data_IF_404355576178
#
_entry.id   IF_404355576178
#
_cell.length_a   1.000
_cell.length_b   1.000
_cell.length_c   1.000
_cell.angle_alpha   90.00
_cell.angle_beta   90.00
_cell.angle_gamma   90.00
#
_symmetry.space_group_name_H-M   'P 1'
#
loop_
_entity.id
_entity.type
_entity.pdbx_description
1 polymer ?
#
# COMPACT_ATOMS: atom_id res chain seq x y z
N UNK A 1 -11.61 -7.46 -16.50
CA UNK A 1 -11.54 -6.63 -15.19
C UNK A 1 -12.59 -5.86 -15.67
N UNK A 2 -13.68 -6.15 -14.39
CA UNK A 2 -14.61 -5.14 -14.29
C UNK A 2 -14.52 -3.82 -13.49
N UNK A 3 -14.44 -3.04 -14.82
CA UNK A 3 -14.54 -1.49 -14.10
C UNK A 3 -15.32 -0.92 -13.38
N UNK A 4 -15.61 0.25 -12.29
CA UNK A 4 -16.67 0.21 -11.28
C UNK A 4 -16.66 2.24 -11.49
N UNK A 5 -17.45 1.90 -11.45
CA UNK A 5 -17.61 3.79 -11.45
C UNK A 5 -18.14 4.52 -10.12
N UNK A 6 -17.02 4.97 -9.64
CA UNK A 6 -17.33 5.60 -8.50
C UNK A 6 -17.44 7.15 -8.45
N UNK A 7 -17.80 7.82 -9.61
CA UNK A 7 -18.26 9.23 -9.83
C UNK A 7 -18.99 9.86 -8.67
N UNK A 8 -19.92 9.12 -7.92
CA UNK A 8 -20.80 9.07 -7.23
C UNK A 8 -20.83 9.07 -5.58
N UNK A 9 -19.44 8.67 -5.65
CA UNK A 9 -18.75 8.58 -3.97
C UNK A 9 -18.14 9.90 -3.60
N UNK A 10 -17.99 9.76 -2.29
CA UNK A 10 -17.09 11.32 -1.73
C UNK A 10 -15.39 10.48 -2.19
N UNK A 11 -15.27 12.06 -2.03
CA UNK A 11 -13.59 11.85 -2.38
C UNK A 11 -12.95 11.59 -0.72
N UNK A 12 -12.04 10.66 -0.56
CA UNK A 12 -11.75 10.16 0.57
C UNK A 12 -9.98 10.64 0.43
N UNK A 13 -9.74 10.76 -0.63
CA UNK A 13 -8.38 11.27 -0.28
C UNK A 13 -8.32 12.20 -1.05
N UNK A 14 -7.79 13.55 -0.74
CA UNK A 14 -7.98 14.90 -1.58
C UNK A 14 -5.79 15.32 -1.45
N UNK A 15 -5.30 15.60 -2.65
CA UNK A 15 -4.10 15.97 -2.08
C UNK A 15 -4.20 17.26 -3.06
N UNK A 16 -3.51 18.40 -2.43
CA UNK A 16 -3.63 19.91 -3.58
C UNK A 16 -1.88 20.47 -3.46
N UNK A 17 -1.67 21.23 -4.76
CA UNK A 17 0.11 21.37 -5.00
C UNK A 17 1.09 20.15 -4.25
N UNK A 18 0.91 19.25 -4.14
CA UNK A 18 1.69 18.44 -3.41
C UNK A 18 3.17 18.29 -4.13
N UNK A 19 4.00 19.04 -3.32
CA UNK A 19 5.51 18.77 -3.63
C UNK A 19 6.35 17.92 -2.73
N UNK A 20 7.25 16.80 -3.03
CA UNK A 20 8.04 16.27 -2.53
C UNK A 20 9.63 16.08 -2.76
N UNK A 21 10.39 16.30 -1.74
CA UNK A 21 11.78 16.34 -2.09
C UNK A 21 12.57 14.63 -1.64
N UNK A 22 12.23 14.28 -3.01
CA UNK A 22 12.64 13.06 -2.77
C UNK A 22 13.34 12.74 -4.00
N UNK A 23 15.06 11.59 -3.37
CA UNK A 23 15.91 11.47 -4.75
C UNK A 23 15.45 10.37 -5.58
N UNK A 24 15.37 11.35 -6.97
CA UNK A 24 15.65 10.39 -8.01
C UNK A 24 13.61 10.62 -8.53
N UNK A 25 13.29 11.49 -8.17
CA UNK A 25 11.88 11.85 -8.32
C UNK A 25 11.38 13.36 -8.23
N UNK A 26 10.82 13.87 -9.50
CA UNK A 26 9.96 15.11 -9.04
C UNK A 26 8.81 14.98 -9.39
N UNK A 27 8.39 15.74 -8.03
CA UNK A 27 6.97 16.22 -7.29
C UNK A 27 7.06 17.50 -7.22
N UNK A 28 6.20 18.46 -8.19
CA UNK A 28 6.47 19.87 -7.89
C UNK A 28 4.98 20.61 -7.54
N UNK A 29 3.80 19.89 -7.90
CA UNK A 29 2.42 20.46 -8.15
C UNK A 29 1.17 19.50 -7.99
N UNK A 30 1.28 18.41 -7.62
CA UNK A 30 0.26 17.55 -7.83
C UNK A 30 -1.17 18.06 -6.98
N UNK A 31 -2.27 17.63 -7.95
CA UNK A 31 -3.43 17.72 -7.15
C UNK A 31 -4.15 16.55 -7.68
N UNK A 32 -4.19 15.67 -6.63
CA UNK A 32 -4.97 13.98 -6.92
C UNK A 32 -6.26 14.35 -6.23
N UNK A 33 -7.40 13.57 -6.56
CA UNK A 33 -8.40 12.94 -5.65
C UNK A 33 -8.93 11.40 -5.91
N UNK A 34 -8.79 10.93 -5.03
CA UNK A 34 -9.18 9.51 -4.86
C UNK A 34 -10.67 9.17 -4.18
N UNK A 35 -11.66 8.81 -4.66
CA UNK A 35 -12.46 8.13 -4.31
C UNK A 35 -13.20 6.98 -3.43
N UNK A 36 -13.70 6.49 -2.69
CA UNK A 36 -13.85 5.76 -1.60
C UNK A 36 -14.66 4.79 -2.15
N UNK A 37 -13.57 3.69 -2.04
CA UNK A 37 -14.16 2.36 -2.22
C UNK A 37 -12.89 2.01 -3.94
N UNK A 38 -12.49 2.88 -4.46
CA UNK A 38 -11.42 3.19 -5.69
C UNK A 38 -10.38 1.78 -5.76
N UNK A 39 -9.83 2.14 -7.21
CA UNK A 39 -8.47 1.33 -6.93
C UNK A 39 -8.24 2.10 -8.46
N UNK A 40 -7.44 3.32 -7.63
CA UNK A 40 -6.67 4.15 -8.95
C UNK A 40 -5.38 3.87 -9.48
N UNK A 41 -4.95 3.71 -10.46
CA UNK A 41 -3.62 3.58 -10.97
C UNK A 41 -3.00 4.88 -11.10
N UNK A 42 -1.73 5.23 -10.73
CA UNK A 42 -0.75 6.07 -10.90
C UNK A 42 0.09 5.47 -12.05
N UNK A 43 0.15 5.98 -13.14
CA UNK A 43 1.41 5.28 -14.07
C UNK A 43 2.21 6.86 -14.52
N UNK A 44 3.12 6.65 -15.24
CA UNK A 44 4.12 7.72 -15.56
C UNK A 44 5.55 7.30 -15.90
N UNK A 45 6.45 7.61 -16.58
CA UNK A 45 7.93 7.19 -16.37
C UNK A 45 9.02 7.74 -15.02
N UNK A 46 9.87 6.47 -14.93
CA UNK A 46 10.53 6.62 -14.14
C UNK A 46 11.17 7.79 -13.78
N UNK A 47 11.44 8.21 -12.37
CA UNK A 47 11.61 9.52 -11.64
C UNK A 47 10.75 11.13 -12.34
N UNK A 48 9.59 10.70 -12.33
CA UNK A 48 8.58 11.57 -12.62
C UNK A 48 7.31 12.12 -11.77
N UNK A 49 7.60 11.47 -10.65
CA UNK A 49 6.71 11.49 -9.68
C UNK A 49 5.94 10.48 -9.14
N UNK A 50 5.61 9.69 -9.90
CA UNK A 50 4.70 9.00 -9.32
C UNK A 50 5.14 8.29 -8.21
N UNK A 51 6.41 7.48 -7.47
CA UNK A 51 6.99 7.21 -6.40
C UNK A 51 6.50 8.00 -5.36
N UNK A 52 6.77 9.43 -5.52
CA UNK A 52 7.41 10.96 -4.42
C UNK A 52 5.84 10.85 -3.96
N UNK A 53 4.79 10.43 -5.15
CA UNK A 53 3.56 11.39 -4.36
C UNK A 53 2.86 9.89 -2.90
N UNK A 54 3.24 8.85 -2.81
CA UNK A 54 2.66 7.97 -1.15
C UNK A 54 3.92 8.32 -0.71
N UNK A 55 5.50 8.57 -0.72
CA UNK A 55 6.14 8.94 -0.06
C UNK A 55 6.36 10.00 0.86
N UNK A 56 5.82 10.82 0.17
CA UNK A 56 5.44 12.56 0.32
C UNK A 56 4.28 12.15 1.26
N UNK A 57 3.03 11.61 1.02
CA UNK A 57 1.88 11.26 1.87
C UNK A 57 1.98 10.81 2.80
N UNK A 58 3.05 10.07 3.29
CA UNK A 58 2.92 8.74 4.28
C UNK A 58 4.11 9.60 5.17
N UNK A 59 4.70 10.45 4.98
CA UNK A 59 5.29 11.24 5.68
C UNK A 59 7.35 10.84 5.48
N UNK A 60 7.89 9.74 4.38
CA UNK A 60 8.82 9.69 4.36
C UNK A 60 9.70 10.53 3.99
N UNK A 61 9.59 11.45 3.47
CA UNK A 61 10.30 12.71 3.03
C UNK A 61 9.83 13.78 3.19
N UNK A 62 10.19 14.85 3.18
CA UNK A 62 9.82 16.25 3.10
C UNK A 62 9.04 16.99 1.76
N UNK A 63 7.63 17.24 2.76
CA UNK A 63 6.71 17.69 1.40
C UNK A 63 6.02 18.73 2.51
N UNK A 64 5.30 19.55 1.02
CA UNK A 64 4.85 20.53 1.65
C UNK A 64 3.18 19.97 0.41
N UNK A 65 2.59 21.29 0.83
CA UNK A 65 0.94 21.69 0.05
C UNK A 65 0.09 20.90 1.44
N UNK A 66 -0.88 20.49 0.59
CA UNK A 66 -2.36 20.15 1.52
C UNK A 66 -2.72 18.86 1.48
N UNK A 67 -2.87 17.88 2.27
CA UNK A 67 -3.43 16.70 2.41
C UNK A 67 -4.37 16.41 3.63
N UNK A 68 -5.82 16.20 2.50
CA UNK A 68 -7.25 16.02 3.68
C UNK A 68 -6.99 14.25 2.94
N UNK A 69 -7.37 13.68 4.40
CA UNK A 69 -7.97 12.14 4.74
C UNK A 69 -9.64 12.24 5.33
N UNK A 70 -10.29 11.82 4.64
CA UNK A 70 -11.95 11.73 5.09
C UNK A 70 -12.20 13.13 5.77
N UNK A 71 -11.70 14.25 5.27
CA UNK A 71 -12.38 15.56 5.26
C UNK A 71 -11.50 15.97 6.35
N UNK A 72 -10.19 15.66 6.54
CA UNK A 72 -9.54 15.88 8.04
C UNK A 72 -8.30 16.30 7.31
N UNK A 73 -7.51 17.28 7.80
CA UNK A 73 -5.77 17.71 7.07
C UNK A 73 -5.46 16.34 7.76
N UNK A 74 -4.09 15.85 7.03
CA UNK A 74 -3.18 15.16 7.07
C UNK A 74 -1.63 16.06 7.75
N UNK A 75 -1.48 15.92 9.29
CA UNK A 75 -0.15 16.40 8.99
C UNK A 75 1.34 16.03 7.65
N UNK A 76 1.79 16.60 7.49
CA UNK A 76 3.04 15.88 6.55
C UNK A 76 4.28 15.79 7.43
N UNK A 77 5.28 14.89 6.68
CA UNK A 77 6.59 14.87 7.50
C UNK A 77 6.38 13.98 8.52
N UNK A 78 5.06 13.42 9.26
CA UNK A 78 4.56 12.70 10.32
C UNK A 78 4.22 11.52 9.77
N UNK A 79 5.43 10.11 9.74
CA UNK A 79 4.69 8.69 9.43
C UNK A 79 3.59 8.27 10.31
N UNK A 80 3.58 8.72 11.54
CA UNK A 80 2.80 8.01 12.49
C UNK A 80 1.43 8.22 12.51
N UNK A 81 1.84 9.74 12.25
CA UNK A 81 0.11 10.22 11.65
C UNK A 81 -0.81 10.02 11.00
N UNK A 82 0.21 9.09 9.60
CA UNK A 82 -0.72 8.75 8.70
C UNK A 82 -1.10 7.34 9.07
N UNK A 83 -0.68 6.69 9.60
CA UNK A 83 -0.89 5.17 10.20
C UNK A 83 -2.07 5.36 10.95
N UNK A 84 -1.91 5.95 12.39
CA UNK A 84 -3.11 6.07 13.14
C UNK A 84 -4.54 6.41 12.34
N UNK A 85 -4.25 7.49 10.94
CA UNK A 85 -5.13 7.48 9.89
C UNK A 85 -5.66 6.44 9.53
N UNK A 86 -5.26 5.48 9.66
CA UNK A 86 -5.51 4.38 8.81
C UNK A 86 -4.88 4.18 7.57
N UNK A 87 -4.35 5.03 7.22
CA UNK A 87 -3.72 4.63 6.31
C UNK A 87 -2.35 3.39 5.98
N UNK A 88 -2.28 2.27 5.08
CA UNK A 88 -1.27 2.23 5.30
C UNK A 88 -0.26 1.57 3.79
N UNK A 89 1.28 1.76 3.41
CA UNK A 89 1.78 2.10 2.20
C UNK A 89 2.51 0.81 2.13
N UNK A 90 2.74 -0.08 1.35
CA UNK A 90 3.51 -0.86 0.68
C UNK A 90 4.67 -0.28 -0.35
N UNK A 91 5.68 0.26 0.33
CA UNK A 91 6.60 0.58 -0.19
C UNK A 91 7.16 -0.22 -1.71
N UNK A 92 7.75 0.56 -2.19
CA UNK A 92 9.28 0.38 -3.42
C UNK A 92 10.06 -0.44 -2.68
N UNK A 93 10.27 0.12 -1.79
CA UNK A 93 11.42 -0.49 -0.79
C UNK A 93 11.43 -1.60 0.46
N UNK A 94 11.16 -3.01 -0.38
CA UNK A 94 10.92 -3.69 0.63
C UNK A 94 11.98 -3.94 1.91
N UNK A 95 13.22 -3.49 1.72
CA UNK A 95 14.19 -3.86 2.89
C UNK A 95 15.15 -2.32 3.84
N UNK A 96 14.55 -1.42 2.91
CA UNK A 96 14.57 0.07 4.33
C UNK A 96 13.40 0.39 4.95
N UNK A 97 12.36 -0.26 4.68
CA UNK A 97 11.08 0.25 4.83
C UNK A 97 10.08 -0.51 5.50
N UNK A 98 10.09 -1.68 4.50
CA UNK A 98 8.94 -3.00 4.75
C UNK A 98 9.08 -4.25 5.08
N UNK A 99 10.63 -4.23 5.64
CA UNK A 99 10.56 -5.78 6.84
C UNK A 99 11.58 -5.59 7.47
N UNK A 100 11.34 -6.26 8.60
CA UNK A 100 12.13 -6.40 9.96
C UNK A 100 12.93 -8.05 9.56
N UNK A 101 14.25 -7.99 8.88
CA UNK A 101 15.02 -9.45 7.71
C UNK A 101 15.35 -10.28 9.22
N UNK A 102 15.48 -10.32 9.86
CA UNK A 102 15.94 -10.87 11.29
C UNK A 102 14.79 -11.54 12.06
N UNK A 103 13.26 -10.96 11.91
CA UNK A 103 12.26 -11.21 12.34
C UNK A 103 11.30 -12.42 11.47
N UNK A 104 10.43 -13.41 12.33
CA UNK A 104 9.60 -14.41 11.76
C UNK A 104 8.51 -13.80 10.75
N UNK A 105 8.00 -14.50 9.92
CA UNK A 105 7.13 -13.59 9.36
C UNK A 105 5.72 -13.14 10.62
N UNK A 106 5.36 -13.91 11.11
CA UNK A 106 4.57 -13.77 11.92
C UNK A 106 4.80 -12.29 13.14
N UNK A 107 6.23 -12.54 13.09
CA UNK A 107 6.68 -10.68 13.69
C UNK A 107 6.34 -9.50 12.47
N UNK A 108 7.14 -9.78 11.79
CA UNK A 108 6.93 -9.04 10.34
C UNK A 108 5.28 -8.34 10.30
N UNK A 109 4.26 -9.37 10.10
CA UNK A 109 2.66 -9.27 9.93
C UNK A 109 2.10 -8.67 11.23
N UNK A 110 2.62 -9.18 11.74
CA UNK A 110 1.41 -8.54 13.42
C UNK A 110 2.17 -7.34 13.86
N UNK A 111 3.55 -7.11 13.93
CA UNK A 111 3.97 -5.79 14.84
C UNK A 111 3.72 -4.56 14.80
N UNK A 112 3.41 -3.94 13.18
CA UNK A 112 2.70 -2.92 12.87
C UNK A 112 1.00 -2.95 13.27
N UNK A 113 0.53 -4.04 13.11
CA UNK A 113 -1.15 -3.68 13.55
C UNK A 113 -0.80 -3.84 15.63
N UNK A 114 0.27 -4.44 16.34
CA UNK A 114 0.37 -4.61 17.43
C UNK A 114 0.63 -2.86 17.87
N UNK A 115 1.51 -2.08 17.56
CA UNK A 115 1.66 -0.97 17.63
C UNK A 115 1.00 -0.22 17.67
N UNK A 116 0.64 0.07 16.30
CA UNK A 116 -0.94 1.44 15.91
C UNK A 116 -1.81 0.97 16.71
N UNK A 117 -2.63 -0.38 16.46
CA UNK A 117 -3.81 -0.89 16.70
C UNK A 117 -4.02 -1.45 17.94
N UNK A 118 -3.67 -1.48 18.83
CA UNK A 118 -3.25 -2.48 20.07
C UNK A 118 -3.73 -4.35 19.59
N UNK A 119 -3.82 -4.30 18.35
CA UNK A 119 -4.30 -5.90 18.09
C UNK A 119 -3.34 -6.60 18.20
N UNK A 120 -3.73 -8.20 18.66
CA UNK A 120 -3.22 -9.08 18.99
C UNK A 120 -2.60 -9.21 20.07
N UNK A 121 -2.83 -8.52 20.82
CA UNK A 121 -2.66 -8.18 22.74
C UNK A 121 -3.91 -8.43 23.15
N UNK A 122 -3.37 -9.56 24.36
CA UNK A 122 -4.25 -9.42 25.78
C UNK A 122 -3.99 -8.93 26.84
N UNK A 123 -4.98 -8.43 27.56
CA UNK A 123 -4.25 -7.55 28.32
C UNK A 123 -5.60 -7.98 30.14
N UNK A 124 -4.69 -8.40 31.04
CA UNK A 124 -5.22 -8.59 32.12
C UNK A 124 -4.75 -7.57 33.41
N UNK A 125 -5.69 -7.23 34.17
CA UNK A 125 -4.84 -5.85 35.00
C UNK A 125 -3.68 -5.08 34.42
N UNK A 126 -2.67 -5.22 34.90
CA UNK A 126 -1.57 -4.48 34.51
C UNK A 126 -0.27 -5.28 33.61
N UNK A 127 -0.94 -6.50 32.82
CA UNK A 127 0.03 -6.97 32.20
C UNK A 127 -0.87 -7.28 31.17
N UNK A 128 -0.14 -6.75 29.96
CA UNK A 128 -0.35 -6.95 28.30
C UNK A 128 0.83 -7.83 28.03
N UNK A 129 0.09 -8.50 27.07
CA UNK A 129 0.80 -10.41 26.31
C UNK A 129 1.10 -10.63 24.86
N UNK A 130 1.36 -10.72 24.12
CA UNK A 130 0.77 -11.08 22.78
C UNK A 130 0.26 -12.32 22.96
N UNK A 131 -0.97 -11.97 21.80
CA UNK A 131 -2.34 -13.00 21.59
C UNK A 131 -1.30 -14.27 20.59
N UNK A 132 -0.73 -14.96 20.61
CA UNK A 132 0.44 -16.03 19.58
C UNK A 132 -1.00 -17.08 19.19
N UNK A 133 -2.13 -17.09 19.40
CA UNK A 133 -2.91 -18.23 18.63
C UNK A 133 -3.21 -17.18 17.39
N UNK A 134 -4.22 -15.74 17.80
CA UNK A 134 -4.13 -15.25 16.85
C UNK A 134 -3.42 -14.61 16.16
N UNK A 135 -2.27 -14.41 16.29
CA UNK A 135 -0.63 -14.12 14.86
C UNK A 135 -0.56 -15.09 14.79
N UNK A 136 -0.69 -16.25 14.74
CA UNK A 136 -0.22 -17.47 13.71
C UNK A 136 -1.38 -17.85 12.86
N UNK A 137 -2.49 -17.86 13.11
CA UNK A 137 -3.97 -17.45 12.46
C UNK A 137 -4.06 -16.72 11.36
N UNK A 138 -3.59 -15.50 11.53
CA UNK A 138 -3.36 -14.21 10.63
C UNK A 138 -2.73 -14.79 9.70
N UNK A 139 -1.43 -15.18 10.46
CA UNK A 139 0.01 -14.90 9.31
C UNK A 139 -0.43 -15.92 8.28
N UNK A 140 -0.86 -17.54 9.11
CA UNK A 140 -0.87 -18.27 8.22
C UNK A 140 -2.33 -18.19 6.80
N UNK A 141 -2.80 -17.38 7.40
CA UNK A 141 -4.21 -17.31 6.24
C UNK A 141 -2.93 -16.23 5.35
N UNK A 142 -2.84 -15.84 5.30
CA UNK A 142 -1.89 -14.91 4.31
C UNK A 142 -1.28 -15.33 3.68
N UNK A 143 0.14 -16.73 4.40
CA UNK A 143 0.64 -16.95 3.42
C UNK A 143 -0.12 -18.12 2.56
N UNK A 144 -1.74 -18.68 2.63
CA UNK A 144 -2.22 -19.74 1.83
C UNK A 144 -2.65 -18.64 1.04
N UNK A 145 -2.95 -17.67 1.39
CA UNK A 145 -4.25 -16.59 0.29
C UNK A 145 -2.92 -16.02 -0.66
N UNK A 146 -1.81 -15.60 -0.03
CA UNK A 146 -0.84 -14.55 -1.42
C UNK A 146 0.40 -16.03 -1.46
N UNK A 147 0.14 -17.53 -1.20
CA UNK A 147 0.97 -18.46 -1.45
C UNK A 147 2.54 -18.03 -1.19
N UNK A 148 3.02 -17.59 -0.13
CA UNK A 148 4.07 -17.43 -0.10
C UNK A 148 5.01 -18.52 0.35
N UNK A 149 6.23 -19.06 -0.32
CA UNK A 149 6.93 -20.22 0.00
C UNK A 149 7.54 -19.34 1.00
N UNK A 150 6.97 -20.84 1.91
CA UNK A 150 8.29 -20.28 3.60
C UNK A 150 8.22 -22.01 4.04
N UNK A 151 8.97 -22.46 4.82
CA UNK A 151 8.81 -23.50 5.64
C UNK A 151 8.12 -23.34 6.58
N UNK A 152 7.84 -22.34 7.08
CA UNK A 152 6.22 -21.97 7.86
C UNK A 152 6.07 -20.48 8.62
N UNK A 153 5.40 -20.27 9.20
CA UNK A 153 5.15 -18.59 9.80
C UNK A 153 6.32 -18.06 10.87
N UNK A 154 6.84 -19.14 11.50
CA UNK A 154 8.29 -18.50 12.05
C UNK A 154 9.17 -18.49 11.45
N UNK A 155 9.61 -18.75 10.05
CA UNK A 155 10.83 -18.77 9.23
C UNK A 155 11.25 -16.85 9.43
N UNK A 156 12.27 -16.64 9.57
CA UNK A 156 12.93 -15.87 9.13
C UNK A 156 12.73 -14.90 7.60
N UNK A 157 12.05 -13.28 7.78
CA UNK A 157 11.95 -13.11 6.34
C UNK A 157 13.15 -13.21 5.34
N UNK A 158 14.68 -13.11 6.53
CA UNK A 158 15.88 -12.93 5.42
C UNK A 158 15.75 -14.27 4.41
N UNK A 159 15.30 -15.19 5.19
CA UNK A 159 15.65 -16.46 3.75
C UNK A 159 14.41 -16.77 2.88
N UNK A 160 13.63 -15.67 2.54
CA UNK A 160 12.82 -16.03 1.56
C UNK A 160 13.32 -15.59 0.64
N UNK A 161 13.08 -15.53 -0.56
CA UNK A 161 13.02 -15.29 -2.18
C UNK A 161 12.71 -13.53 -2.12
N UNK A 162 13.06 -12.73 -2.97
CA UNK A 162 12.86 -11.55 -3.27
C UNK A 162 11.45 -11.47 -3.50
N UNK A 163 11.02 -11.90 -4.46
CA UNK A 163 9.26 -12.00 -4.73
C UNK A 163 8.58 -12.26 -3.29
N UNK A 164 8.42 -13.61 -2.08
CA UNK A 164 8.55 -13.77 -1.63
C UNK A 164 8.17 -12.71 -0.43
N UNK A 165 9.01 -12.16 -0.13
CA UNK A 165 9.06 -10.73 1.09
C UNK A 165 8.13 -9.84 0.44
N UNK A 166 8.32 -9.48 -0.94
CA UNK A 166 7.29 -9.15 -1.22
C UNK A 166 5.95 -8.92 -0.63
N UNK A 167 5.50 -10.54 -1.26
CA UNK A 167 4.10 -10.84 -0.68
C UNK A 167 4.11 -10.97 1.22
N UNK A 168 5.03 -10.77 1.62
CA UNK A 168 5.03 -10.76 2.96
C UNK A 168 4.87 -9.06 3.46
N UNK A 169 5.46 -8.14 2.52
CA UNK A 169 5.11 -6.81 2.45
C UNK A 169 3.51 -6.82 2.26
N UNK A 170 2.80 -6.96 1.65
CA UNK A 170 1.53 -6.78 1.09
C UNK A 170 0.34 -7.35 2.81
N UNK A 171 1.34 -8.63 2.90
CA UNK A 171 0.45 -9.43 4.20
C UNK A 171 0.42 -8.56 5.55
N UNK A 172 1.58 -7.84 5.46
CA UNK A 172 2.03 -7.00 6.37
C UNK A 172 0.53 -5.76 6.59
N UNK A 173 0.34 -4.90 5.50
CA UNK A 173 -0.33 -4.07 5.21
C UNK A 173 -1.64 -4.64 5.42
N UNK A 174 -1.97 -5.64 4.54
CA UNK A 174 -3.62 -6.44 4.99
C UNK A 174 -4.01 -7.11 6.30
N UNK A 175 -2.76 -7.18 7.01
CA UNK A 175 -3.44 -7.16 8.77
C UNK A 175 -3.33 -6.37 9.43
N UNK A 176 -3.36 -4.93 8.67
CA UNK A 176 -3.40 -3.76 9.50
C UNK A 176 -5.11 -3.41 9.35
N UNK A 177 -5.23 -3.99 8.65
CA UNK A 177 -7.12 -3.80 7.55
C UNK A 177 -7.05 -2.12 7.88
N UNK A 178 -6.09 -1.15 7.00
CA UNK A 178 -6.64 0.21 6.50
C UNK A 178 -7.68 0.23 5.88
N UNK A 179 -8.08 1.46 5.87
CA UNK A 179 -9.26 2.21 5.11
C UNK A 179 -8.75 2.55 3.83
N UNK A 180 -7.54 2.59 3.69
CA UNK A 180 -6.59 3.66 2.28
C UNK A 180 -5.16 2.71 2.23
N UNK A 181 -4.84 2.15 1.01
CA UNK A 181 -3.30 1.68 0.79
C UNK A 181 -3.23 2.39 0.02
N UNK A 182 -1.87 2.93 0.28
CA UNK A 182 -0.88 2.86 -1.36
C UNK A 182 -0.14 1.95 -1.47
N UNK A 183 -0.15 0.94 -2.74
CA UNK A 183 0.96 0.54 -2.99
C UNK A 183 1.69 0.38 -4.47
N UNK A 184 3.00 0.67 -3.81
CA UNK A 184 4.30 1.18 -4.63
C UNK A 184 4.97 -0.36 -5.94
N UNK A 185 4.30 -0.41 -6.91
CA UNK A 185 5.10 -1.40 -7.86
C UNK A 185 4.86 -3.00 -6.60
N UNK A 186 4.19 -3.31 -6.99
CA UNK A 186 3.73 -4.38 -5.62
C UNK A 186 4.23 -5.79 -6.66
N UNK A 187 4.24 -5.84 -8.10
CA UNK A 187 4.80 -6.87 -8.70
C UNK A 187 6.46 -7.20 -9.10
N UNK A 188 6.81 -6.03 -8.31
CA UNK A 188 8.69 -5.58 -8.65
C UNK A 188 9.64 -7.27 -8.28
N UNK A 189 9.95 -7.34 -8.75
CA UNK A 189 11.03 -9.04 -8.31
C UNK A 189 10.20 -10.19 -8.01
N UNK A 190 8.48 -10.46 -8.92
CA UNK A 190 7.77 -11.38 -8.78
C UNK A 190 7.63 -11.85 -10.65
N UNK A 191 7.74 -13.47 -9.90
CA UNK A 191 7.90 -14.38 -11.04
C UNK A 191 6.34 -13.46 -12.12
N UNK A 192 6.74 -14.00 -12.96
CA UNK A 192 5.42 -13.97 -13.92
C UNK A 192 4.22 -14.46 -13.97
N UNK A 193 4.15 -15.87 -13.52
CA UNK A 193 3.22 -16.34 -13.07
C UNK A 193 2.78 -16.19 -11.65
N UNK A 194 3.35 -15.57 -10.78
CA UNK A 194 2.74 -14.89 -9.56
C UNK A 194 2.28 -13.55 -9.54
N UNK A 195 2.75 -12.63 -10.21
CA UNK A 195 2.36 -11.37 -10.83
C UNK A 195 0.49 -11.45 -10.88
N UNK A 196 -0.25 -12.34 -11.07
CA UNK A 196 -1.58 -12.27 -11.72
C UNK A 196 -2.29 -12.30 -9.80
N UNK A 197 -1.51 -13.42 -9.31
CA UNK A 197 -1.95 -13.86 -7.91
C UNK A 197 -1.91 -12.47 -7.13
N UNK A 198 -0.80 -11.48 -7.15
CA UNK A 198 -0.83 -10.36 -5.91
C UNK A 198 -1.94 -9.04 -6.71
N UNK A 199 -2.00 -8.91 -7.68
CA UNK A 199 -3.23 -8.36 -8.25
C UNK A 199 -4.16 -8.71 -7.88
N UNK A 200 -4.91 -10.18 -8.10
CA UNK A 200 -5.58 -10.63 -7.65
C UNK A 200 -6.12 -10.60 -6.33
N UNK A 201 -5.09 -11.01 -5.08
CA UNK A 201 -5.22 -10.59 -3.99
C UNK A 201 -5.85 -8.68 -3.53
N UNK A 202 -4.73 -8.26 -4.43
CA UNK A 202 -5.22 -6.51 -4.23
C UNK A 202 -6.63 -6.20 -4.64
N UNK A 203 -6.99 -6.68 -5.67
CA UNK A 203 -8.73 -6.37 -6.46
C UNK A 203 -9.04 -7.08 -5.13
N UNK A 204 -9.37 -7.94 -4.55
CA UNK A 204 -9.70 -8.84 -3.86
C UNK A 204 -9.90 -7.95 -2.22
N UNK A 205 -8.68 -7.88 -1.50
CA UNK A 205 -8.73 -6.68 -0.58
C UNK A 205 -9.85 -5.60 -0.47
N UNK A 206 -9.52 -4.76 -1.99
CA UNK A 206 -10.60 -3.40 -2.18
C UNK A 206 -12.03 -3.73 -1.88
N UNK A 207 -12.51 -4.94 -2.72
CA UNK A 207 -13.81 -5.40 -3.17
C UNK A 207 -14.30 -6.00 -1.86
N UNK A 208 -13.50 -6.93 -0.83
CA UNK A 208 -14.05 -7.38 0.11
C UNK A 208 -14.24 -6.78 1.39
N UNK A 209 -13.15 -6.33 1.57
CA UNK A 209 -12.75 -5.45 2.38
C UNK A 209 -13.20 -3.75 2.45
N UNK A 210 -13.48 -3.71 1.77
CA UNK A 210 -14.10 -2.03 1.04
C UNK A 210 -12.98 -0.92 1.24
N UNK A 211 -11.46 -1.55 0.99
CA UNK A 211 -10.40 -0.66 1.17
C UNK A 211 -10.37 0.33 -0.03
N UNK A 212 -10.25 1.43 0.10
CA UNK A 212 -9.87 1.97 -1.20
C UNK A 212 -8.08 2.01 -1.68
N UNK A 213 -7.46 1.91 -2.74
CA UNK A 213 -6.43 1.19 -3.02
C UNK A 213 -5.77 2.57 -4.17
N UNK A 214 -4.74 2.87 -3.81
CA UNK A 214 -4.10 3.42 -4.75
C UNK A 214 -2.55 2.73 -5.34
N UNK A 215 -2.68 2.40 -6.53
CA UNK A 215 -1.49 1.61 -7.32
C UNK A 215 -0.78 2.41 -7.99
N UNK A 216 0.54 2.25 -7.58
CA UNK A 216 1.41 2.72 -8.25
C UNK A 216 1.83 1.76 -9.08
N UNK A 217 2.84 1.71 -10.65
CA UNK A 217 3.36 0.51 -10.92
C UNK A 217 3.93 1.65 -12.20
N UNK A 218 4.73 1.40 -13.00
CA UNK A 218 5.71 1.52 -14.33
C UNK A 218 5.19 0.47 -15.18
N UNK A 219 4.19 -0.51 -15.00
CA UNK A 219 3.83 -1.23 -16.20
C UNK A 219 2.23 -1.03 -15.98
N UNK A 220 1.96 -0.66 -17.14
CA UNK A 220 0.39 0.28 -17.23
C UNK A 220 -0.48 -1.16 -17.75
N UNK A 221 0.45 -2.33 -18.32
CA UNK A 221 -0.62 -3.06 -18.21
C UNK A 221 -1.42 -3.83 -17.34
N UNK A 222 -0.41 -4.02 -15.91
CA UNK A 222 -1.16 -4.22 -14.61
C UNK A 222 -1.95 -3.30 -14.19
N UNK A 223 -1.64 -1.94 -14.51
CA UNK A 223 -2.70 -1.05 -13.87
C UNK A 223 -3.94 -1.09 -14.65
N UNK A 224 -4.10 -1.57 -15.79
CA UNK A 224 -5.26 -2.00 -16.63
C UNK A 224 -5.97 -3.32 -15.80
N UNK A 225 -5.57 -3.70 -15.58
CA UNK A 225 -5.66 -5.39 -14.82
C UNK A 225 -7.17 -5.47 -13.79
N UNK A 226 -6.49 -4.24 -12.82
CA UNK A 226 -7.38 -4.06 -11.35
C UNK A 226 -8.02 -2.43 -11.22
N UNK A 227 -7.57 -1.51 -11.91
CA UNK A 227 -7.77 -0.27 -11.36
C UNK A 227 -9.25 0.48 -12.19
N UNK A 228 -9.70 0.86 -11.75
CA UNK A 228 -11.18 1.63 -12.15
C UNK A 228 -10.59 2.53 -12.91
N UNK A 229 -9.52 3.67 -12.02
CA UNK A 229 -9.17 4.96 -13.05
C UNK A 229 -7.55 4.88 -13.06
N UNK A 230 -6.83 5.30 -14.23
CA UNK A 230 -5.53 5.81 -13.90
C UNK A 230 -4.88 6.73 -14.27
N UNK A 231 -4.43 7.73 -13.51
CA UNK A 231 -3.53 9.08 -13.36
C UNK A 231 -2.31 8.82 -14.32
N UNK A 232 -2.11 9.72 -14.70
CA UNK A 232 -0.64 9.49 -15.64
C UNK A 232 0.17 10.91 -14.48
N UNK A 233 1.51 10.72 -14.74
CA UNK A 233 2.06 12.11 -14.18
C UNK A 233 3.30 12.00 -14.80
N UNK A 234 3.65 13.48 -15.09
CA UNK A 234 4.50 13.42 -16.20
C UNK A 234 5.14 14.75 -15.43
N UNK A 235 6.47 14.77 -15.58
CA UNK A 235 7.34 16.11 -14.98
C UNK A 235 7.04 16.57 -13.75
N UNK A 236 6.49 15.60 -12.45
CA UNK A 236 6.10 15.50 -11.21
C UNK A 236 4.85 16.82 -10.88
N UNK A 237 4.22 16.62 -12.00
CA UNK A 237 2.39 17.05 -12.17
C UNK A 237 1.74 15.67 -12.39
N UNK A 238 0.34 15.78 -12.12
CA UNK A 238 -0.91 15.06 -12.41
C UNK A 238 -1.00 15.55 -14.22
N UNK A 239 -0.88 14.87 -15.25
CA UNK A 239 -1.51 15.20 -16.49
C UNK A 239 -2.22 14.64 -17.12
N UNK A 240 -3.52 13.81 -16.13
CA UNK A 240 -4.56 13.29 -16.75
C UNK A 240 -5.25 12.18 -16.12
N UNK A 241 -6.37 11.58 -16.88
CA UNK A 241 -6.84 10.59 -15.53
C UNK A 241 -7.19 9.79 -17.15
N UNK A 242 -6.72 8.61 -17.12
CA UNK A 242 -7.34 7.39 -18.15
C UNK A 242 -8.24 6.63 -18.21
N UNK A 243 -9.49 6.68 -18.41
CA UNK A 243 -10.26 4.81 -17.91
C UNK A 243 -9.05 4.13 -18.39
N UNK A 244 -9.64 3.22 -17.31
CA UNK A 244 -8.27 2.24 -17.08
C UNK A 244 -9.13 0.68 -18.17
N UNK A 245 -9.99 0.78 -19.40
CA UNK A 245 -10.45 -0.10 -20.26
C UNK A 245 -9.94 0.65 -21.45
N UNK A 246 -9.27 1.51 -21.20
CA UNK A 246 -8.41 2.27 -22.88
C UNK A 246 -7.27 1.27 -23.40
N UNK A 247 -7.73 0.47 -24.55
CA UNK A 247 -7.11 -0.32 -25.19
C UNK A 247 -6.13 0.25 -26.74
N UNK A 248 -5.91 1.56 -26.06
CA UNK A 248 -5.36 2.13 -26.87
C UNK A 248 -4.30 3.26 -26.93
#
# INVERSE_FOLDING_TARGET
>A
HDIRDHSDARTILSIRKLWVDMPGEIVRNVDLDVKEGEILGIGGLAGQGKLGIPNGVMGLYEAGGTVEFDGKPIALNSPRKCLDSQLAFVSEDRRGVGLLLDESLEWNVAFPAMQVQNKFLKRMGFFTWRDEKAIHTVTNRYIDELQIKCTGSGQKARELSGGNQQKVCLAKAFALEPRFLFVSEPTRGIDVGAKALVLEALKKFNRESGVTVVMISSELEELRQICDRIAIVSGGRGAGILPADHSS
#
